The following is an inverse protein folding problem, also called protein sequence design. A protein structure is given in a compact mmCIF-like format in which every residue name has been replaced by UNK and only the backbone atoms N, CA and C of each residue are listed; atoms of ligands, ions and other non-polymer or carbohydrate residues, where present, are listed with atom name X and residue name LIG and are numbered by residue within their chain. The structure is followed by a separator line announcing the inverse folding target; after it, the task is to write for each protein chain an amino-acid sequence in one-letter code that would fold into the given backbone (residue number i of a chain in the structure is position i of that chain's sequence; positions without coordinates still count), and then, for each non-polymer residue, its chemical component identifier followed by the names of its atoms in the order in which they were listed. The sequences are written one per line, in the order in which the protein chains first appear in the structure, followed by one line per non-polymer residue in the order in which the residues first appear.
data_IF_437814685275
#
_entry.id   IF_437814685275
#
_cell.length_a   1.000
_cell.length_b   1.000
_cell.length_c   1.000
_cell.angle_alpha   90.00
_cell.angle_beta   90.00
_cell.angle_gamma   90.00
#
_symmetry.space_group_name_H-M   'P 1'
#
loop_
_entity.id
_entity.type
_entity.pdbx_description
1 polymer ?
#
# COMPACT_ATOMS: atom_id res chain seq x y z
N UNK A 1 34.48 -32.95 -10.75
CA UNK A 1 33.46 -33.99 -11.25
C UNK A 1 32.03 -32.30 -10.46
N UNK A 2 31.61 -31.59 -11.56
CA UNK A 2 30.36 -30.63 -11.61
C UNK A 2 29.35 -31.61 -11.15
N UNK A 3 28.45 -31.05 -10.51
CA UNK A 3 27.60 -31.93 -9.85
C UNK A 3 26.09 -31.12 -10.45
N UNK A 4 25.33 -31.95 -11.41
CA UNK A 4 24.32 -30.84 -12.13
C UNK A 4 23.34 -30.22 -10.75
N UNK A 5 23.25 -29.00 -11.02
CA UNK A 5 22.44 -28.22 -10.43
C UNK A 5 20.65 -28.99 -10.47
N UNK A 6 19.93 -29.29 -9.16
CA UNK A 6 18.66 -29.14 -9.35
C UNK A 6 17.79 -28.22 -10.12
N UNK A 7 17.77 -28.20 -11.15
CA UNK A 7 17.00 -27.42 -12.59
C UNK A 7 15.55 -26.91 -12.32
N UNK A 8 15.06 -27.28 -11.11
CA UNK A 8 13.84 -27.51 -10.43
C UNK A 8 12.72 -28.08 -11.19
N UNK A 9 11.64 -28.58 -11.20
CA UNK A 9 10.28 -28.75 -11.65
C UNK A 9 10.53 -27.83 -13.13
N UNK A 10 11.04 -28.42 -14.25
CA UNK A 10 11.37 -28.16 -15.66
C UNK A 10 9.90 -28.77 -16.20
N UNK A 11 8.75 -27.28 -16.64
CA UNK A 11 7.76 -27.64 -17.44
C UNK A 11 7.98 -27.33 -18.80
N UNK A 12 7.37 -28.67 -19.38
CA UNK A 12 7.29 -27.87 -20.89
C UNK A 12 6.66 -26.46 -21.67
N UNK A 13 7.24 -25.89 -22.51
CA UNK A 13 6.81 -24.69 -22.89
C UNK A 13 5.34 -24.50 -23.75
N UNK A 14 4.80 -25.70 -23.62
CA UNK A 14 3.69 -25.96 -24.11
C UNK A 14 2.57 -25.80 -23.49
N UNK A 15 3.10 -25.83 -21.95
CA UNK A 15 2.07 -25.71 -20.94
C UNK A 15 1.80 -24.28 -20.54
N UNK A 16 2.80 -23.54 -20.99
CA UNK A 16 2.33 -22.14 -20.82
C UNK A 16 1.48 -21.48 -21.49
N UNK A 17 1.72 -22.12 -22.99
CA UNK A 17 0.30 -21.61 -24.32
C UNK A 17 -0.54 -22.32 -23.83
N UNK A 18 -0.89 -22.63 -22.92
CA UNK A 18 -2.22 -23.64 -22.80
C UNK A 18 -3.08 -23.44 -22.17
N UNK A 19 -4.63 -22.92 -22.86
CA UNK A 19 -5.57 -22.01 -22.21
C UNK A 19 -6.45 -22.31 -20.94
N UNK A 20 -5.66 -23.22 -20.07
CA UNK A 20 -6.01 -23.18 -18.75
C UNK A 20 -5.49 -22.63 -18.05
N UNK A 21 -3.58 -22.57 -18.36
CA UNK A 21 -2.51 -21.83 -17.94
C UNK A 21 -3.34 -20.76 -17.69
N UNK A 22 -3.14 -20.08 -18.81
CA UNK A 22 -3.40 -18.99 -18.96
C UNK A 22 -4.37 -18.31 -18.23
N UNK A 23 -5.66 -18.79 -17.59
CA UNK A 23 -7.24 -18.43 -17.11
C UNK A 23 -6.58 -18.69 -15.70
N UNK A 24 -5.67 -19.60 -15.19
CA UNK A 24 -5.27 -19.79 -14.03
C UNK A 24 -3.88 -18.88 -13.57
N UNK A 25 -3.27 -18.42 -14.33
CA UNK A 25 -2.25 -17.39 -14.65
C UNK A 25 -3.22 -15.94 -14.58
N UNK A 26 -3.95 -15.72 -15.03
CA UNK A 26 -5.32 -14.60 -15.08
C UNK A 26 -5.60 -13.87 -13.80
N UNK A 27 -6.28 -15.12 -13.03
CA UNK A 27 -6.23 -15.23 -11.31
C UNK A 27 -5.37 -14.27 -10.66
N UNK A 28 -4.07 -14.83 -11.21
CA UNK A 28 -3.05 -15.01 -9.85
C UNK A 28 -2.64 -13.13 -10.08
N UNK A 29 -2.40 -12.76 -11.38
CA UNK A 29 -2.08 -11.66 -11.81
C UNK A 29 -3.20 -10.28 -11.55
N UNK A 30 -4.42 -11.01 -11.31
CA UNK A 30 -5.49 -9.65 -10.99
C UNK A 30 -5.20 -9.90 -9.32
N UNK A 31 -5.13 -10.80 -8.71
CA UNK A 31 -4.63 -10.82 -7.32
C UNK A 31 -3.52 -10.21 -7.38
N UNK A 32 -2.74 -10.12 -7.86
CA UNK A 32 -1.17 -9.89 -8.12
C UNK A 32 -0.99 -8.03 -7.54
N UNK A 33 -1.57 -7.93 -8.93
CA UNK A 33 -1.95 -6.43 -9.33
C UNK A 33 -2.94 -5.89 -7.88
N UNK A 34 -3.77 -6.13 -7.83
CA UNK A 34 -4.99 -5.79 -7.21
C UNK A 34 -4.08 -5.40 -5.56
N UNK A 35 -3.37 -6.62 -5.17
CA UNK A 35 -2.39 -6.02 -4.17
C UNK A 35 -1.43 -5.74 -3.87
N UNK A 36 -0.82 -5.18 -4.92
CA UNK A 36 0.40 -4.43 -5.38
C UNK A 36 -0.46 -3.02 -4.81
N UNK A 37 -1.17 -2.67 -5.93
CA UNK A 37 -1.98 -1.30 -5.83
C UNK A 37 -2.72 -1.11 -4.54
N UNK A 38 -3.07 -1.89 -3.56
CA UNK A 38 -3.41 -1.75 -2.22
C UNK A 38 -2.11 -1.11 -1.37
N UNK A 39 -1.38 -2.30 -1.50
CA UNK A 39 -0.06 -2.43 -0.46
C UNK A 39 0.91 -0.84 -1.26
N UNK A 40 0.65 -0.45 -2.40
CA UNK A 40 1.24 1.31 -2.61
C UNK A 40 0.48 1.77 -1.90
N UNK A 41 -0.67 1.93 -2.31
CA UNK A 41 -1.85 3.15 -1.45
C UNK A 41 -1.38 3.02 0.16
N UNK A 42 -1.45 1.49 0.52
CA UNK A 42 -0.78 1.74 2.13
C UNK A 42 0.56 2.61 2.66
N UNK A 43 1.46 2.10 1.76
CA UNK A 43 2.43 2.61 1.97
C UNK A 43 3.06 4.06 1.99
N UNK A 44 1.87 5.19 0.81
CA UNK A 44 1.82 6.34 0.94
C UNK A 44 1.12 6.78 2.59
N UNK A 45 1.45 7.80 3.35
CA UNK A 45 1.18 8.13 4.10
C UNK A 45 0.15 9.05 4.08
N UNK A 46 -0.98 9.20 4.71
CA UNK A 46 -2.27 9.72 4.26
C UNK A 46 -1.93 11.24 4.51
N UNK A 47 -1.97 12.09 4.02
CA UNK A 47 -1.88 13.53 3.81
C UNK A 47 -2.66 14.23 5.28
N UNK A 48 -1.85 14.46 6.44
CA UNK A 48 -2.07 15.17 7.43
C UNK A 48 -2.89 16.45 6.79
N UNK A 49 -4.45 16.64 6.79
CA UNK A 49 -4.69 18.15 6.07
C UNK A 49 -5.15 18.64 7.70
N UNK A 50 -3.75 19.51 7.73
CA UNK A 50 -3.99 20.46 9.59
C UNK A 50 -5.39 21.28 9.14
N UNK A 51 -6.53 20.73 9.35
CA UNK A 51 -7.94 21.55 9.84
C UNK A 51 -7.41 22.30 10.83
N UNK A 52 -6.73 23.27 10.40
CA UNK A 52 -6.60 24.59 11.67
C UNK A 52 -8.25 24.64 11.78
N UNK A 53 -8.94 23.95 13.01
CA UNK A 53 -10.31 24.08 12.91
C UNK A 53 -10.38 25.74 13.55
N UNK A 54 -11.57 25.78 13.80
CA UNK A 54 -12.07 27.04 14.26
C UNK A 54 -11.83 27.23 15.97
N UNK A 55 -10.89 27.03 16.48
CA UNK A 55 -10.45 26.08 17.86
C UNK A 55 -9.01 27.67 17.74
N UNK A 56 -9.02 28.37 16.90
CA UNK A 56 -8.13 29.64 17.51
C UNK A 56 -9.01 30.45 18.66
N UNK A 57 -8.70 30.27 19.54
CA UNK A 57 -9.18 30.63 21.00
C UNK A 57 -9.37 32.52 20.56
N UNK A 58 -10.95 32.57 20.09
CA UNK A 58 -11.43 33.88 20.27
C UNK A 58 -11.02 35.06 21.27
N UNK A 59 -11.08 34.44 22.77
CA UNK A 59 -10.74 35.17 23.68
C UNK A 59 -10.38 34.13 24.82
N UNK A 60 -9.25 35.34 25.38
CA UNK A 60 -8.52 34.90 26.49
C UNK A 60 -9.61 35.11 27.33
N UNK A 61 -9.94 33.12 28.61
CA UNK A 61 -10.47 32.69 30.05
C UNK A 61 -9.40 32.70 30.71
N UNK A 62 -8.53 33.72 30.52
CA UNK A 62 -7.57 34.09 32.02
C UNK A 62 -8.07 34.09 33.26
N UNK A 63 -8.00 33.49 34.46
CA UNK A 63 -8.61 33.90 35.85
C UNK A 63 -7.94 35.32 36.22
N UNK A 64 -6.90 35.69 36.11
CA UNK A 64 -6.28 36.77 36.38
C UNK A 64 -6.49 38.00 35.45
N UNK A 65 -7.02 38.86 36.30
CA UNK A 65 -7.48 40.30 36.05
C UNK A 65 -5.99 41.17 35.17
N UNK A 66 -6.12 41.19 33.92
CA UNK A 66 -5.03 42.34 33.70
C UNK A 66 -4.71 43.52 34.52
N UNK A 67 -3.82 43.49 35.17
CA UNK A 67 -3.20 44.18 36.01
C UNK A 67 -3.53 46.00 35.67
N UNK A 68 -4.96 47.45 36.42
CA UNK A 68 -4.98 48.20 35.22
C UNK A 68 -3.65 49.22 34.94
N UNK A 69 -3.58 49.36 34.16
CA UNK A 69 -2.02 50.30 33.45
C UNK A 69 -2.55 52.01 33.92
#
# INVERSE_FOLDING_TARGET
MIAPLPAGLLFPVELLQSGWVAVLASFVAVNTILYMALALLKIFPAPRLTHRGRSRRAETRSIHPDDPV
#
